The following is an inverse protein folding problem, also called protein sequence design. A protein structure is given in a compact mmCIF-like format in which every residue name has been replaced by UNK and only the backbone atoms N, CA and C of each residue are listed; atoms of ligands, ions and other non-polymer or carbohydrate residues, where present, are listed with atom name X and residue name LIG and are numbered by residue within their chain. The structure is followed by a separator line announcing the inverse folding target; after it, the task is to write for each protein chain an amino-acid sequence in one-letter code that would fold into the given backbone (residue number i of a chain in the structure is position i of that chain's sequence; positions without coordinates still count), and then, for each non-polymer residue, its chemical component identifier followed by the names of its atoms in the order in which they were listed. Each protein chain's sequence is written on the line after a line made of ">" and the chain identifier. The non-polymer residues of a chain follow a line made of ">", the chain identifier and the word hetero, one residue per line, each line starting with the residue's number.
data_IF_077922724130
#
_entry.id   IF_077922724130
#
_cell.length_a   1.000
_cell.length_b   1.000
_cell.length_c   1.000
_cell.angle_alpha   90.00
_cell.angle_beta   90.00
_cell.angle_gamma   90.00
#
_symmetry.space_group_name_H-M   'P 1'
#
loop_
_entity.id
_entity.type
_entity.pdbx_description
1 polymer ?
#
# COMPACT_ATOMS: atom_id res chain seq x y z
N UNK A 1 -9.93 17.53 3.59
CA UNK A 1 -9.70 18.12 2.22
C UNK A 1 -9.95 16.41 1.74
N UNK A 2 -11.75 16.33 1.09
CA UNK A 2 -12.00 15.02 -0.03
C UNK A 2 -11.44 14.99 -1.33
N UNK A 3 -10.65 13.93 -1.64
CA UNK A 3 -9.94 14.27 -2.89
C UNK A 3 -10.77 13.14 -3.52
N UNK A 4 -10.75 13.40 -4.91
CA UNK A 4 -11.42 12.72 -5.90
C UNK A 4 -11.20 11.39 -6.28
N UNK A 5 -11.86 10.14 -5.67
CA UNK A 5 -11.69 8.65 -5.78
C UNK A 5 -12.35 8.49 -6.93
N UNK A 6 -11.45 7.74 -8.21
CA UNK A 6 -11.38 6.99 -9.12
C UNK A 6 -11.17 5.80 -9.04
N UNK A 7 -12.14 4.99 -8.57
CA UNK A 7 -12.26 3.66 -8.29
C UNK A 7 -12.35 2.51 -9.56
N UNK A 8 -11.37 2.13 -10.60
CA UNK A 8 -11.81 1.47 -11.99
C UNK A 8 -11.27 -0.29 -11.49
N UNK A 9 -11.92 -1.49 -11.77
CA UNK A 9 -11.71 -2.64 -12.26
C UNK A 9 -10.91 -3.05 -13.54
N UNK A 10 -9.50 -3.61 -13.34
CA UNK A 10 -9.07 -3.34 -14.78
C UNK A 10 -8.58 -5.12 -14.90
N UNK A 11 -8.94 -6.06 -15.40
CA UNK A 11 -7.97 -7.20 -15.61
C UNK A 11 -6.40 -7.33 -16.14
N UNK A 12 -5.56 -7.78 -15.21
CA UNK A 12 -3.90 -7.79 -15.68
C UNK A 12 -3.85 -9.19 -15.97
N UNK A 13 -3.52 -10.09 -16.89
CA UNK A 13 -3.90 -11.20 -17.33
C UNK A 13 -4.89 -11.80 -16.99
N UNK A 14 -5.45 -13.40 -16.02
CA UNK A 14 -6.05 -13.93 -15.37
C UNK A 14 -6.65 -13.19 -14.37
N UNK A 15 -5.95 -12.13 -13.64
CA UNK A 15 -6.16 -11.16 -12.55
C UNK A 15 -7.55 -10.22 -12.48
N UNK A 16 -8.36 -10.13 -12.17
CA UNK A 16 -8.86 -8.58 -11.66
C UNK A 16 -8.50 -7.92 -10.61
N UNK A 17 -7.91 -6.81 -10.96
CA UNK A 17 -7.32 -5.88 -10.56
C UNK A 17 -8.15 -4.67 -9.98
N UNK A 18 -8.03 -3.77 -8.60
CA UNK A 18 -8.95 -3.05 -8.54
C UNK A 18 -7.85 -1.69 -8.26
N UNK A 19 -7.57 -0.73 -9.36
CA UNK A 19 -7.14 0.43 -9.40
C UNK A 19 -7.59 1.06 -8.73
N UNK A 20 -7.43 2.17 -7.74
CA UNK A 20 -7.91 3.42 -6.92
C UNK A 20 -6.47 4.30 -7.36
N UNK A 21 -7.11 5.11 -8.21
CA UNK A 21 -6.42 6.46 -8.42
C UNK A 21 -6.44 7.54 -7.50
N UNK A 22 -6.22 7.60 -7.05
CA UNK A 22 -5.81 9.31 -6.15
C UNK A 22 -5.64 10.81 -7.31
N UNK A 23 -6.42 11.93 -6.98
CA UNK A 23 -5.50 13.00 -7.75
C UNK A 23 -5.71 13.98 -6.50
N UNK A 24 -3.75 14.45 -6.43
CA UNK A 24 -3.75 15.48 -5.34
C UNK A 24 -3.61 16.66 -6.57
N UNK A 25 -3.91 17.84 -5.72
CA UNK A 25 -3.51 19.33 -6.13
C UNK A 25 -2.31 19.31 -5.37
N UNK A 26 -1.06 19.19 -6.29
CA UNK A 26 -0.16 19.90 -5.93
C UNK A 26 0.08 21.40 -5.90
N UNK A 27 -0.09 22.24 -4.86
CA UNK A 27 -0.18 23.56 -5.40
C UNK A 27 0.87 24.78 -5.45
N UNK A 28 2.15 24.73 -6.34
CA UNK A 28 2.61 25.78 -7.03
C UNK A 28 1.87 25.97 -8.44
N UNK A 29 2.03 27.38 -8.71
CA UNK A 29 1.34 27.92 -10.02
C UNK A 29 1.77 27.12 -11.06
N UNK A 30 1.44 26.06 -11.75
CA UNK A 30 1.68 25.33 -13.22
C UNK A 30 0.84 23.93 -13.35
N UNK A 31 0.51 23.76 -14.02
CA UNK A 31 -0.39 22.65 -14.67
C UNK A 31 -0.14 21.48 -14.62
N UNK A 32 0.46 21.33 -13.04
CA UNK A 32 1.49 19.55 -13.02
C UNK A 32 -0.05 19.02 -12.21
N UNK A 33 -0.33 17.97 -12.40
CA UNK A 33 -1.29 16.74 -11.95
C UNK A 33 -0.54 15.48 -11.12
N UNK A 34 0.03 15.71 -10.00
CA UNK A 34 0.78 14.67 -8.84
C UNK A 34 -0.33 13.13 -9.15
N UNK A 35 -0.37 12.12 -10.31
CA UNK A 35 -1.71 10.95 -9.93
C UNK A 35 -0.77 9.77 -9.13
N UNK A 36 -1.17 9.81 -8.25
CA UNK A 36 -0.52 8.50 -7.61
C UNK A 36 -1.68 7.31 -7.65
N UNK A 37 -0.98 6.24 -8.60
CA UNK A 37 -1.83 4.92 -8.62
C UNK A 37 -1.49 4.02 -7.84
N UNK A 38 -2.69 3.82 -6.94
CA UNK A 38 -2.74 2.74 -5.65
C UNK A 38 -3.35 1.41 -5.97
N UNK A 39 -2.66 0.22 -6.56
CA UNK A 39 -2.92 -0.89 -6.98
C UNK A 39 -3.52 -1.99 -5.72
N UNK A 40 -4.11 -2.41 -5.80
CA UNK A 40 -5.40 -2.74 -4.74
C UNK A 40 -5.20 -4.45 -5.38
N UNK A 41 -3.86 -4.22 -5.00
CA UNK A 41 -3.87 -6.27 -5.22
C UNK A 41 -3.91 -7.00 -4.21
N UNK A 42 -4.18 -6.15 -2.87
CA UNK A 42 -4.69 -7.03 -2.06
C UNK A 42 -6.55 -7.30 -1.88
N UNK A 43 -6.65 -8.32 -2.25
CA UNK A 43 -8.68 -8.59 -1.89
C UNK A 43 -8.73 -7.78 -0.49
N UNK A 44 -9.96 -7.11 -0.11
CA UNK A 44 -10.18 -7.05 1.27
C UNK A 44 -10.79 -8.69 1.43
N UNK A 45 -9.49 -9.15 2.45
CA UNK A 45 -9.52 -9.91 3.09
C UNK A 45 -10.12 -9.70 4.07
N UNK A 46 -11.45 -10.24 4.73
CA UNK A 46 -12.16 -10.05 5.86
C UNK A 46 -11.52 -10.44 6.77
N UNK A 47 -11.16 -9.23 7.86
CA UNK A 47 -11.47 -8.37 8.75
C UNK A 47 -10.43 -9.93 10.07
N UNK A 48 -10.37 -10.87 9.83
CA UNK A 48 -9.42 -12.07 10.55
C UNK A 48 -8.38 -11.57 11.15
N UNK A 49 -7.78 -11.00 12.07
CA UNK A 49 -6.57 -10.24 12.41
C UNK A 49 -6.12 -11.77 12.28
N UNK A 50 -4.55 -11.98 12.27
CA UNK A 50 -4.32 -13.34 12.59
C UNK A 50 -3.15 -13.25 13.91
N UNK A 51 -3.61 -13.78 15.17
CA UNK A 51 -3.12 -13.84 16.60
C UNK A 51 -1.89 -13.94 16.64
N UNK A 52 -1.00 -14.96 15.49
CA UNK A 52 0.10 -15.73 15.39
C UNK A 52 0.51 -15.46 13.96
N UNK A 53 1.48 -14.97 14.12
CA UNK A 53 2.07 -15.23 12.13
C UNK A 53 3.45 -16.17 12.20
N UNK A 54 3.61 -16.93 11.44
CA UNK A 54 4.88 -17.88 10.96
C UNK A 54 6.22 -17.41 11.11
N UNK A 55 6.66 -17.32 11.72
CA UNK A 55 8.15 -17.15 11.93
C UNK A 55 9.27 -17.14 9.79
N UNK A 56 8.41 -17.20 9.52
CA UNK A 56 9.21 -17.31 7.64
C UNK A 56 9.93 -15.85 8.13
N UNK A 57 11.27 -15.25 7.56
CA UNK A 57 11.50 -14.43 7.08
C UNK A 57 11.76 -13.97 5.32
N UNK A 58 10.38 -13.57 5.03
CA UNK A 58 10.22 -12.74 3.92
C UNK A 58 9.76 -11.12 4.22
N UNK A 59 11.18 -10.22 4.23
CA UNK A 59 10.69 -8.87 4.08
C UNK A 59 9.77 -8.04 3.38
N UNK A 60 8.29 -7.27 3.67
CA UNK A 60 7.95 -6.54 3.36
C UNK A 60 8.42 -5.01 3.42
N UNK A 61 8.57 -4.48 2.66
CA UNK A 61 8.54 -2.58 3.04
C UNK A 61 7.75 -1.80 2.82
N UNK A 62 7.00 -1.26 3.47
CA UNK A 62 6.26 -0.03 3.59
C UNK A 62 6.52 1.11 4.21
N UNK A 63 5.68 2.07 3.90
CA UNK A 63 5.77 3.84 3.70
C UNK A 63 4.62 4.08 4.89
N UNK A 64 4.92 5.08 5.79
CA UNK A 64 3.88 5.91 6.03
C UNK A 64 3.17 6.82 5.57
N UNK A 65 2.31 7.62 5.95
CA UNK A 65 1.31 8.66 5.24
C UNK A 65 2.57 10.25 5.79
N UNK A 66 3.53 9.82 6.61
CA UNK A 66 4.42 11.04 6.50
C UNK A 66 6.15 10.92 5.67
N UNK A 67 5.91 9.63 5.28
CA UNK A 67 7.57 8.81 3.98
C UNK A 67 8.18 8.06 4.60
N UNK A 68 8.19 7.97 6.12
CA UNK A 68 9.13 7.01 6.89
C UNK A 68 8.91 5.69 6.41
N UNK A 69 9.90 4.81 6.28
CA UNK A 69 9.91 3.48 5.76
C UNK A 69 10.10 2.68 6.36
N UNK A 70 9.52 1.43 6.61
CA UNK A 70 9.36 0.44 7.43
C UNK A 70 9.11 -0.77 7.30
N UNK A 71 10.08 -1.71 7.62
CA UNK A 71 10.51 -3.15 7.71
C UNK A 71 9.68 -3.90 8.23
N UNK A 72 8.78 -4.74 7.93
CA UNK A 72 8.11 -5.88 8.27
C UNK A 72 8.77 -7.50 8.03
N UNK A 73 8.95 -7.90 9.09
CA UNK A 73 9.70 -9.66 9.00
C UNK A 73 9.75 -10.53 7.67
N UNK A 74 8.06 -9.67 8.19
CA UNK A 74 6.51 -10.96 6.95
C UNK A 74 5.18 -10.27 6.29
N UNK A 75 4.62 -10.94 6.10
CA UNK A 75 3.59 -10.27 5.12
C UNK A 75 2.13 -10.62 6.15
N UNK A 76 2.68 -11.31 7.16
CA UNK A 76 1.23 -11.80 8.07
C UNK A 76 2.15 -10.43 8.97
N UNK A 77 2.70 -9.51 9.39
CA UNK A 77 3.15 -8.44 10.58
C UNK A 77 2.52 -7.31 9.82
N UNK A 78 3.27 -7.14 8.10
CA UNK A 78 2.69 -5.89 7.82
C UNK A 78 1.12 -6.11 7.47
N UNK A 79 0.48 -6.92 7.00
CA UNK A 79 -1.06 -6.96 7.06
C UNK A 79 -1.75 -6.87 8.59
N UNK A 80 -1.34 -7.62 9.49
CA UNK A 80 -1.46 -7.22 11.05
C UNK A 80 -1.47 -5.55 11.59
N UNK A 81 -0.34 -4.79 11.19
CA UNK A 81 -0.05 -3.59 11.58
C UNK A 81 -1.63 -3.00 10.60
N UNK A 82 -1.16 -2.95 9.24
CA UNK A 82 -1.97 -2.17 8.56
C UNK A 82 -3.62 -2.48 8.88
N UNK A 83 -4.05 -4.16 9.12
CA UNK A 83 -5.72 -3.84 8.70
C UNK A 83 -6.14 -4.26 10.51
N UNK A 84 -5.06 -4.98 11.26
CA UNK A 84 -5.60 -4.58 12.69
C UNK A 84 -5.63 -3.69 13.64
N UNK A 85 -4.01 -3.59 13.49
CA UNK A 85 -3.86 -2.16 14.40
C UNK A 85 -3.88 -0.93 13.50
N UNK A 86 -4.20 -1.29 12.23
CA UNK A 86 -5.04 0.33 11.78
C UNK A 86 -3.64 1.21 11.50
N UNK A 87 -2.68 0.61 11.44
CA UNK A 87 -1.38 1.56 11.20
C UNK A 87 -1.77 1.90 9.47
N UNK A 88 -1.21 3.24 9.41
CA UNK A 88 -1.42 3.74 8.35
C UNK A 88 -0.15 3.81 7.15
N UNK A 89 0.04 2.60 6.32
CA UNK A 89 1.00 1.88 5.83
C UNK A 89 0.68 1.52 4.38
N UNK A 90 1.22 1.53 3.58
CA UNK A 90 1.57 1.24 2.73
C UNK A 90 2.54 0.49 2.07
N UNK A 91 2.66 -0.81 1.15
CA UNK A 91 3.63 -1.40 0.68
C UNK A 91 4.17 -0.80 -0.23
N UNK A 92 5.59 -0.30 -0.05
CA UNK A 92 6.45 0.34 -1.07
C UNK A 92 7.52 -0.04 -2.00
N UNK A 93 8.03 -0.10 -3.04
CA UNK A 93 9.29 -0.86 -3.52
C UNK A 93 10.28 -1.35 -2.11
N UNK A 94 10.99 -2.33 -2.50
CA UNK A 94 12.06 -2.76 -1.97
C UNK A 94 13.23 -2.05 -1.46
N UNK A 95 13.47 -1.27 -2.30
CA UNK A 95 14.82 -0.14 -2.59
C UNK A 95 14.53 0.75 -1.72
N UNK A 96 13.24 1.75 -1.54
CA UNK A 96 13.05 2.72 -0.14
C UNK A 96 13.33 1.85 1.11
N UNK A 97 13.23 0.82 1.46
CA UNK A 97 13.92 0.22 2.93
C UNK A 97 15.00 -0.18 2.44
N UNK A 98 16.32 0.26 1.74
CA UNK A 98 17.31 -0.54 1.33
C UNK A 98 17.49 -1.82 1.62
N UNK A 99 15.99 -2.54 1.24
CA UNK A 99 16.44 -4.27 0.81
C UNK A 99 16.80 -5.03 -0.24
N UNK A 100 17.87 -4.42 -0.74
CA UNK A 100 18.10 -4.72 -2.57
C UNK A 100 19.92 -4.71 -2.25
N UNK A 101 20.03 -5.12 -1.34
CA UNK A 101 21.56 -5.52 -1.54
C UNK A 101 22.18 -6.99 -1.84
#
# INVERSE_FOLDING_TARGET
>A
VEFPRLTMKTWFGLSLILLSVYITMSGEAGDDYDYYVKILDDPPQEQNCPNVCTREIKEECAIDDNGYTRIFQNRCLYRKAKYCDKEHIDRTDRTECGLDE
#
